data_IF_032499834759
#
_entry.id   IF_032499834759
#
_cell.length_a   1.000
_cell.length_b   1.000
_cell.length_c   1.000
_cell.angle_alpha   90.00
_cell.angle_beta   90.00
_cell.angle_gamma   90.00
#
_symmetry.space_group_name_H-M   'P 1'
#
loop_
_entity.id
_entity.type
_entity.pdbx_description
1 polymer ?
#
# COMPACT_ATOMS: atom_id res chain seq x y z
N UNK A 1 8.05 22.54 -15.71
CA UNK A 1 7.89 23.53 -14.90
C UNK A 1 7.58 23.58 -13.17
N UNK A 2 7.60 24.78 -12.53
CA UNK A 2 7.92 25.08 -11.27
C UNK A 2 6.95 24.79 -10.39
N UNK A 3 5.94 23.95 -10.86
CA UNK A 3 4.30 23.30 -10.38
C UNK A 3 4.12 21.89 -10.18
N UNK A 4 4.86 21.43 -10.93
CA UNK A 4 5.03 19.93 -10.43
C UNK A 4 5.91 19.55 -9.53
N UNK A 5 5.36 18.71 -8.32
CA UNK A 5 6.09 18.15 -7.18
C UNK A 5 6.45 16.94 -6.83
N UNK A 6 6.24 15.82 -7.99
CA UNK A 6 6.65 14.85 -8.13
C UNK A 6 6.28 14.15 -9.40
N UNK A 7 7.28 13.03 -10.01
CA UNK A 7 7.18 12.57 -10.91
C UNK A 7 6.55 10.77 -10.48
N UNK A 8 6.35 9.84 -10.81
CA UNK A 8 6.22 8.94 -11.06
C UNK A 8 6.16 7.73 -12.37
N UNK A 9 6.91 6.80 -11.94
CA UNK A 9 7.36 5.70 -12.96
C UNK A 9 6.90 4.28 -13.00
N UNK A 10 6.75 3.45 -13.33
CA UNK A 10 6.47 2.61 -13.84
C UNK A 10 7.86 1.81 -13.41
N UNK A 11 7.83 0.69 -13.28
CA UNK A 11 9.67 -0.30 -13.45
C UNK A 11 9.76 -0.57 -14.83
N UNK A 12 9.16 -0.75 -15.83
CA UNK A 12 9.63 -1.22 -16.86
C UNK A 12 8.85 -0.27 -18.47
N UNK A 13 8.22 0.56 -18.13
CA UNK A 13 7.36 1.35 -18.71
C UNK A 13 7.63 3.29 -18.98
N UNK A 14 8.60 3.42 -17.75
CA UNK A 14 8.86 4.78 -17.68
C UNK A 14 7.84 5.45 -17.04
N UNK A 15 7.95 6.95 -17.12
CA UNK A 15 6.95 7.72 -16.83
C UNK A 15 5.85 7.53 -17.22
N UNK A 16 4.59 7.21 -15.58
CA UNK A 16 3.35 7.02 -15.88
C UNK A 16 2.34 8.64 -15.52
N UNK A 17 2.54 9.25 -14.50
CA UNK A 17 1.87 10.10 -13.60
C UNK A 17 2.74 11.45 -13.13
N UNK A 18 2.51 12.86 -13.05
CA UNK A 18 3.25 13.67 -12.06
C UNK A 18 1.77 13.98 -11.51
N UNK A 19 2.36 14.47 -10.19
CA UNK A 19 1.59 15.18 -9.20
C UNK A 19 1.97 16.43 -9.25
N UNK A 20 0.95 17.66 -9.67
CA UNK A 20 1.44 19.06 -9.68
C UNK A 20 0.37 20.09 -8.66
N UNK A 21 0.92 21.43 -8.29
CA UNK A 21 0.69 21.93 -7.08
C UNK A 21 -0.74 22.65 -8.10
N UNK A 22 -1.81 23.20 -7.07
CA UNK A 22 -2.96 23.86 -7.89
C UNK A 22 -3.16 25.02 -7.23
N UNK A 23 -3.77 25.96 -7.82
CA UNK A 23 -3.92 27.50 -7.34
C UNK A 23 -5.08 27.00 -5.71
N UNK A 24 -5.80 26.50 -5.70
CA UNK A 24 -6.57 26.24 -4.45
C UNK A 24 -5.98 25.67 -2.99
N UNK A 25 -4.42 25.31 -3.28
CA UNK A 25 -3.93 25.13 -2.46
C UNK A 25 -3.38 22.98 -2.82
N UNK A 26 -4.72 22.97 -3.33
CA UNK A 26 -4.60 21.08 -3.17
C UNK A 26 -3.41 20.78 -4.24
N UNK A 27 -3.77 19.54 -4.62
CA UNK A 27 -2.24 18.77 -6.07
C UNK A 27 -3.28 18.01 -7.12
N UNK A 28 -2.88 18.06 -8.18
CA UNK A 28 -3.73 17.36 -9.58
C UNK A 28 -2.94 16.12 -9.63
N UNK A 29 -3.55 14.92 -9.86
CA UNK A 29 -2.62 13.93 -10.33
C UNK A 29 -3.01 13.90 -12.09
N UNK A 30 -1.85 14.34 -13.04
CA UNK A 30 -1.52 14.05 -14.51
C UNK A 30 -1.32 12.68 -14.91
N UNK A 31 -2.21 11.85 -15.86
CA UNK A 31 -1.31 11.01 -16.49
C UNK A 31 -0.97 10.85 -18.14
N UNK A 32 -0.54 10.45 -18.37
CA UNK A 32 0.92 10.32 -19.31
C UNK A 32 0.18 9.14 -20.54
N UNK A 33 -0.74 10.27 -21.36
CA UNK A 33 -1.73 9.22 -22.52
C UNK A 33 -0.90 9.57 -23.38
N UNK A 34 -0.50 8.68 -25.04
CA UNK A 34 -0.02 9.10 -25.60
C UNK A 34 0.84 10.40 -25.96
N UNK A 35 1.67 10.67 -24.59
CA UNK A 35 2.82 11.80 -25.10
C UNK A 35 2.12 12.90 -24.36
N UNK A 36 0.73 12.83 -24.12
CA UNK A 36 0.13 14.44 -23.24
C UNK A 36 0.03 13.69 -21.97
N UNK A 37 0.13 15.24 -21.29
CA UNK A 37 -0.72 15.56 -19.72
C UNK A 37 -1.92 15.30 -19.33
N UNK A 38 -2.37 14.65 -18.90
CA UNK A 38 -4.41 14.83 -19.09
C UNK A 38 -4.26 14.40 -17.20
N UNK A 39 -5.05 15.43 -16.64
CA UNK A 39 -5.42 15.49 -15.41
C UNK A 39 -6.67 14.57 -15.24
N UNK A 40 -6.49 13.95 -14.10
CA UNK A 40 -7.33 12.67 -13.87
C UNK A 40 -8.03 12.53 -12.87
N UNK A 41 -7.37 13.46 -11.76
CA UNK A 41 -7.59 13.56 -10.58
C UNK A 41 -7.57 14.79 -9.92
N UNK A 42 -8.17 15.18 -9.05
CA UNK A 42 -7.93 16.36 -7.86
C UNK A 42 -7.41 15.89 -6.40
N UNK A 43 -6.72 16.71 -5.47
CA UNK A 43 -6.64 16.22 -4.06
C UNK A 43 -6.54 17.20 -3.52
N UNK A 44 -7.48 17.41 -2.43
CA UNK A 44 -7.89 18.52 -1.81
C UNK A 44 -7.04 18.85 -0.81
N UNK A 45 -6.69 19.90 -0.33
CA UNK A 45 -5.08 19.86 0.82
C UNK A 45 -5.60 18.99 2.18
N UNK A 46 -6.30 18.98 2.48
CA UNK A 46 -7.11 18.09 3.77
C UNK A 46 -6.88 16.62 3.44
N UNK A 47 -6.97 15.97 1.87
CA UNK A 47 -7.04 14.60 1.38
C UNK A 47 -5.22 14.18 1.31
N UNK A 48 -5.29 13.11 1.14
CA UNK A 48 -3.79 12.39 1.14
C UNK A 48 -4.49 11.51 -0.17
N UNK A 49 -2.96 11.27 -0.59
CA UNK A 49 -3.02 10.58 -2.24
C UNK A 49 -1.31 10.50 -2.26
N UNK A 50 -1.10 9.26 -2.26
CA UNK A 50 0.38 8.46 -2.54
C UNK A 50 0.40 7.17 -3.37
N UNK A 51 0.88 7.31 -4.99
CA UNK A 51 1.66 5.84 -5.75
C UNK A 51 2.21 5.24 -4.66
N UNK A 52 2.07 4.26 -4.36
CA UNK A 52 2.96 2.95 -3.48
C UNK A 52 3.17 1.82 -4.53
N UNK A 53 2.67 1.92 -5.80
CA UNK A 53 2.88 0.70 -6.51
C UNK A 53 3.44 1.17 -8.16
N UNK A 54 4.78 0.51 -8.39
CA UNK A 54 4.87 0.80 -9.84
C UNK A 54 4.85 0.20 -10.94
N UNK A 55 3.67 -0.53 -11.29
CA UNK A 55 3.35 -1.59 -11.82
C UNK A 55 1.92 -1.17 -11.90
N UNK A 56 1.72 -1.65 -13.74
CA UNK A 56 -0.14 -1.46 -13.63
C UNK A 56 -0.75 -2.86 -13.60
N UNK A 57 -1.67 -2.97 -13.09
CA UNK A 57 -1.86 -4.11 -12.08
C UNK A 57 -4.09 -4.20 -12.28
N UNK A 58 -4.90 -4.51 -12.84
CA UNK A 58 -5.75 -4.91 -12.94
C UNK A 58 -6.49 -3.34 -13.52
N UNK A 59 -5.64 -2.78 -14.54
CA UNK A 59 -5.87 -1.24 -15.18
C UNK A 59 -5.69 -0.45 -14.31
N UNK A 60 -4.75 -0.05 -13.22
CA UNK A 60 -4.77 0.55 -12.40
C UNK A 60 -3.57 0.34 -11.23
N UNK A 61 -3.04 1.37 -10.94
CA UNK A 61 -1.76 1.48 -10.06
C UNK A 61 -2.03 1.65 -8.65
N UNK A 62 -1.37 0.84 -7.69
CA UNK A 62 -1.63 1.16 -6.02
C UNK A 62 -1.38 2.15 -5.29
N UNK A 63 -2.44 2.60 -4.98
CA UNK A 63 -2.12 3.86 -4.07
C UNK A 63 -2.67 3.64 -2.72
N UNK A 64 -2.45 4.84 -1.44
CA UNK A 64 -2.54 5.10 -0.22
C UNK A 64 -3.92 6.55 -0.69
N UNK A 65 -4.62 6.55 -0.09
CA UNK A 65 -5.40 7.75 -0.63
C UNK A 65 -7.01 7.59 0.59
N UNK A 66 -7.40 8.55 0.98
CA UNK A 66 -8.79 9.32 1.91
C UNK A 66 -9.46 10.11 0.58
N UNK A 67 -9.22 10.39 -0.76
CA UNK A 67 -10.27 11.11 -1.11
C UNK A 67 -11.16 10.46 -1.07
N UNK A 68 -12.44 11.78 -0.98
CA UNK A 68 -13.76 11.90 -0.93
C UNK A 68 -14.03 10.68 0.56
N UNK A 69 -13.11 10.34 1.44
CA UNK A 69 -13.38 9.52 2.60
C UNK A 69 -12.74 10.44 4.00
N UNK A 70 -13.23 9.70 5.44
CA UNK A 70 -12.66 10.12 6.33
C UNK A 70 -10.59 9.21 6.75
N UNK A 71 -10.90 7.80 6.37
CA UNK A 71 -9.15 7.35 6.67
C UNK A 71 -8.62 6.71 5.29
N UNK A 72 -7.45 6.84 5.33
CA UNK A 72 -6.77 6.16 4.31
C UNK A 72 -7.04 4.94 4.04
N UNK A 73 -6.98 4.61 2.56
CA UNK A 73 -7.29 3.37 1.85
C UNK A 73 -6.00 2.87 1.41
N UNK A 74 -6.39 1.30 1.21
CA UNK A 74 -5.62 0.91 0.06
C UNK A 74 -6.22 0.63 -0.80
N UNK A 75 -6.04 1.60 -2.46
CA UNK A 75 -6.78 1.63 -3.26
C UNK A 75 -6.21 1.51 -4.46
N UNK A 76 -6.83 0.78 -5.82
CA UNK A 76 -6.42 0.84 -7.21
C UNK A 76 -6.34 2.07 -8.07
N UNK A 77 -6.05 2.80 -8.15
CA UNK A 77 -6.46 4.03 -8.96
C UNK A 77 -6.41 4.01 -10.49
N UNK A 78 -7.54 3.90 -11.01
CA UNK A 78 -7.24 3.73 -12.59
C UNK A 78 -6.76 5.02 -13.14
N UNK A 79 -5.80 4.58 -14.17
CA UNK A 79 -5.00 5.56 -14.85
C UNK A 79 -6.19 6.03 -16.28
N UNK A 80 -7.10 5.16 -16.74
CA UNK A 80 -8.16 5.96 -17.31
C UNK A 80 -9.12 7.00 -17.11
N UNK A 81 -9.01 6.84 -15.97
CA UNK A 81 -10.34 7.86 -15.56
C UNK A 81 -10.06 8.20 -14.19
N UNK A 82 -9.63 8.04 -13.52
CA UNK A 82 -8.67 8.29 -12.50
C UNK A 82 -9.62 7.99 -10.87
N UNK A 83 -10.31 6.89 -11.22
CA UNK A 83 -11.39 6.75 -10.52
C UNK A 83 -10.73 5.41 -9.10
N UNK A 84 -10.92 5.25 -8.22
CA UNK A 84 -10.45 4.65 -7.19
C UNK A 84 -10.98 3.47 -6.70
N UNK A 85 -10.86 2.31 -7.38
CA UNK A 85 -11.24 0.81 -6.56
C UNK A 85 -10.47 0.97 -4.81
N UNK A 86 -11.50 0.78 -4.02
CA UNK A 86 -11.06 0.18 -2.66
C UNK A 86 -11.07 -1.11 -2.63
N UNK A 87 -9.51 -1.52 -2.22
CA UNK A 87 -8.91 -2.68 -1.98
C UNK A 87 -9.00 -3.24 -0.46
N UNK A 88 -9.08 -2.35 0.15
CA UNK A 88 -9.02 -2.58 1.75
C UNK A 88 -9.09 -1.08 2.92
N UNK A 89 -9.64 -0.77 3.41
CA UNK A 89 -9.69 0.38 4.34
C UNK A 89 -10.21 -0.30 5.78
N UNK A 90 -9.62 0.17 6.98
CA UNK A 90 -9.88 0.45 8.64
C UNK A 90 -10.69 1.28 8.80
N UNK A 91 -11.55 1.02 9.12
CA UNK A 91 -13.21 2.09 10.04
C UNK A 91 -12.21 2.40 10.80
N UNK A 92 -11.19 2.53 11.71
CA UNK A 92 -11.05 3.50 13.21
C UNK A 92 -9.83 3.74 12.56
N UNK A 93 -8.89 3.90 11.69
CA UNK A 93 -7.73 4.59 11.52
C UNK A 93 -7.36 4.33 9.99
N UNK A 94 -6.36 5.13 9.74
CA UNK A 94 -5.59 5.32 8.27
C UNK A 94 -4.80 4.00 8.35
N UNK A 95 -4.64 3.46 6.86
CA UNK A 95 -4.10 2.12 6.45
C UNK A 95 -2.63 2.97 5.95
N UNK A 96 -1.35 2.52 6.88
CA UNK A 96 0.07 3.36 7.11
C UNK A 96 0.95 2.58 5.95
N UNK A 97 0.41 1.39 6.23
CA UNK A 97 1.88 0.25 5.08
C UNK A 97 1.45 -0.71 4.76
N UNK A 98 1.96 -1.15 3.56
CA UNK A 98 1.36 -2.15 2.60
C UNK A 98 2.72 -3.30 2.30
N UNK A 99 2.84 -4.53 2.21
CA UNK A 99 3.49 -5.22 1.96
C UNK A 99 3.51 -5.26 0.58
N UNK A 100 4.40 -6.03 -0.34
CA UNK A 100 3.61 -6.02 -2.08
C UNK A 100 5.06 -7.06 -2.26
N UNK A 101 4.64 -8.03 -2.98
CA UNK A 101 5.83 -8.84 -3.52
C UNK A 101 5.45 -8.92 -5.29
N UNK A 102 5.74 -9.70 -5.69
CA UNK A 102 6.29 -10.91 -6.99
C UNK A 102 6.44 -9.78 -7.98
N UNK A 103 6.63 -10.24 -9.43
CA UNK A 103 7.09 -9.24 -10.26
C UNK A 103 5.85 -8.05 -10.71
N UNK A 104 4.50 -8.77 -10.25
CA UNK A 104 3.30 -7.57 -10.39
C UNK A 104 3.00 -6.45 -9.55
N UNK A 105 4.19 -6.47 -8.25
CA UNK A 105 3.69 -5.99 -6.82
C UNK A 105 2.52 -6.13 -6.13
N UNK A 106 2.29 -7.17 -6.53
CA UNK A 106 0.77 -7.36 -5.41
C UNK A 106 1.13 -7.33 -3.58
N UNK A 107 -0.33 -6.70 -3.28
CA UNK A 107 -0.52 -6.19 -2.19
C UNK A 107 -0.52 -7.60 -1.12
N UNK A 108 0.24 -7.84 -0.25
CA UNK A 108 0.25 -9.55 0.73
C UNK A 108 -0.44 -8.67 2.14
N UNK A 109 -0.08 -7.83 2.34
CA UNK A 109 -0.70 -7.32 3.97
C UNK A 109 -0.88 -5.64 3.68
N UNK A 110 -1.71 -5.37 3.97
CA UNK A 110 -2.39 -4.10 4.63
C UNK A 110 -2.33 -3.67 6.40
N UNK A 111 -1.87 -2.76 6.81
CA UNK A 111 -1.27 -2.58 8.15
C UNK A 111 -2.05 -1.03 8.26
N UNK A 112 -2.89 -1.33 9.64
CA UNK A 112 -3.53 0.07 10.10
C UNK A 112 -3.34 -0.06 11.86
N UNK A 113 -3.36 0.88 12.24
CA UNK A 113 -2.74 1.30 13.78
C UNK A 113 -4.20 2.11 14.32
N UNK A 114 -5.29 1.25 14.69
CA UNK A 114 -6.14 1.68 15.69
C UNK A 114 -5.56 1.51 17.04
N UNK A 115 -6.78 1.05 17.89
CA UNK A 115 -5.77 0.76 19.44
C UNK A 115 -5.02 -0.25 19.41
N UNK A 116 -4.97 -0.73 18.67
CA UNK A 116 -3.90 -2.32 18.42
C UNK A 116 -3.82 -2.38 16.71
N UNK A 117 -2.69 -3.15 16.35
CA UNK A 117 -2.16 -2.98 15.19
C UNK A 117 -3.17 -4.03 14.67
N UNK A 118 -4.35 -3.74 13.33
CA UNK A 118 -4.94 -4.22 12.04
C UNK A 118 -4.39 -4.85 10.90
N UNK A 119 -4.52 -6.03 10.42
CA UNK A 119 -3.26 -6.50 9.68
C UNK A 119 -4.55 -7.13 8.65
N UNK A 120 -4.94 -6.56 7.27
CA UNK A 120 -5.51 -7.24 6.92
C UNK A 120 -4.42 -8.51 5.27
N UNK A 121 -4.67 -9.32 5.66
CA UNK A 121 -4.01 -10.23 4.75
C UNK A 121 -4.35 -11.06 2.95
N UNK A 122 -3.92 -9.87 2.06
CA UNK A 122 -4.43 -10.53 1.14
C UNK A 122 -4.19 -11.84 0.38
N UNK A 123 -3.32 -12.78 1.42
CA UNK A 123 -2.78 -14.17 1.55
C UNK A 123 -2.84 -14.93 2.37
N UNK A 124 -3.73 -15.50 2.52
CA UNK A 124 -4.53 -16.25 3.75
C UNK A 124 -3.63 -17.46 4.14
N UNK A 125 -2.45 -18.18 3.47
CA UNK A 125 -1.70 -18.73 3.74
C UNK A 125 -0.79 -17.97 4.69
N UNK A 126 -0.29 -16.71 4.04
CA UNK A 126 0.93 -16.71 4.92
C UNK A 126 0.02 -15.42 6.42
N UNK A 127 -1.21 -15.41 6.19
CA UNK A 127 -2.31 -14.63 7.23
C UNK A 127 -1.82 -16.06 8.20
N UNK A 128 -2.40 -17.31 7.98
CA UNK A 128 -2.30 -18.50 8.79
C UNK A 128 -0.93 -18.97 9.63
N UNK A 129 0.06 -18.53 8.86
CA UNK A 129 1.59 -18.77 9.15
C UNK A 129 1.68 -17.68 10.70
N UNK A 130 1.39 -16.60 9.89
CA UNK A 130 1.69 -15.67 11.10
C UNK A 130 0.47 -15.65 12.20
N UNK A 131 -0.53 -16.11 12.48
CA UNK A 131 -1.52 -16.47 13.39
C UNK A 131 -0.94 -17.44 14.26
N UNK A 132 0.05 -18.46 13.63
CA UNK A 132 0.19 -19.51 14.42
C UNK A 132 1.47 -19.41 15.16
N UNK A 133 2.16 -18.70 14.79
CA UNK A 133 3.10 -17.97 15.23
C UNK A 133 3.15 -17.14 16.43
N UNK A 134 2.27 -16.19 16.48
CA UNK A 134 1.45 -15.83 17.52
C UNK A 134 0.45 -16.62 18.60
N UNK A 135 0.03 -17.89 18.72
CA UNK A 135 -0.67 -18.18 18.91
C UNK A 135 -0.44 -18.83 20.46
N UNK A 136 0.29 -18.84 20.75
CA UNK A 136 1.82 -19.37 22.09
C UNK A 136 0.90 -18.01 23.22
N UNK A 137 0.66 -16.81 22.65
CA UNK A 137 0.53 -15.91 23.45
C UNK A 137 -0.29 -14.58 22.77
N UNK A 138 -1.68 -14.40 23.67
CA UNK A 138 -2.65 -14.10 22.92
C UNK A 138 -2.20 -12.10 23.23
N UNK A 139 -0.75 -11.87 23.47
CA UNK A 139 -0.43 -10.42 23.21
C UNK A 139 0.33 -10.08 22.68
N UNK A 140 1.08 -11.35 21.79
CA UNK A 140 1.88 -11.44 20.51
C UNK A 140 1.33 -11.29 19.28
N UNK A 141 2.00 -10.33 18.68
CA UNK A 141 1.91 -10.22 17.64
C UNK A 141 2.97 -10.36 16.40
N UNK A 142 2.50 -10.91 15.51
CA UNK A 142 3.10 -11.43 14.60
C UNK A 142 3.67 -10.26 13.50
N UNK A 143 4.50 -9.35 13.09
CA UNK A 143 4.75 -8.58 11.74
C UNK A 143 6.00 -8.90 11.34
N UNK A 144 5.74 -8.48 9.91
CA UNK A 144 6.28 -8.85 8.89
C UNK A 144 7.43 -7.77 8.96
N UNK A 145 8.81 -8.42 9.15
CA UNK A 145 10.05 -7.30 9.06
C UNK A 145 11.11 -6.71 7.54
N UNK A 146 10.98 -8.24 6.60
CA UNK A 146 11.50 -8.52 5.59
C UNK A 146 10.20 -9.40 4.50
N UNK A 147 10.18 -8.90 3.35
CA UNK A 147 9.48 -10.24 2.52
C UNK A 147 10.84 -9.95 1.22
N UNK A 148 10.87 -11.40 0.85
CA UNK A 148 11.75 -11.81 -0.17
C UNK A 148 11.20 -11.17 -1.44
N UNK A 149 11.83 -10.55 -2.77
CA UNK A 149 10.87 -10.21 -4.01
C UNK A 149 10.04 -10.81 -4.39
N UNK A 150 10.13 -12.46 -4.13
CA UNK A 150 9.43 -13.19 -4.89
C UNK A 150 8.00 -13.75 -3.77
N UNK A 151 8.04 -13.16 -2.94
CA UNK A 151 7.42 -13.51 -1.56
C UNK A 151 7.36 -14.76 -1.08
N UNK A 152 8.57 -15.48 -1.43
CA UNK A 152 8.67 -16.76 -0.83
C UNK A 152 9.30 -17.09 0.92
N UNK A 153 10.14 -16.29 1.00
CA UNK A 153 10.96 -16.20 2.39
C UNK A 153 10.23 -14.84 3.08
N UNK A 154 9.73 -14.82 4.17
CA UNK A 154 9.07 -13.94 5.06
C UNK A 154 10.06 -13.70 6.45
N UNK A 155 10.76 -12.76 6.77
CA UNK A 155 11.18 -12.37 8.09
C UNK A 155 10.09 -11.80 9.29
N UNK A 156 9.62 -12.67 10.24
CA UNK A 156 8.23 -12.36 10.90
C UNK A 156 9.15 -11.99 12.31
N UNK A 157 8.81 -10.73 12.91
CA UNK A 157 8.89 -10.76 14.50
C UNK A 157 7.95 -10.62 14.70
N UNK A 158 7.72 -11.86 16.27
CA UNK A 158 7.01 -11.61 16.79
C UNK A 158 7.70 -11.24 18.68
N UNK A 159 6.15 -10.41 18.72
CA UNK A 159 6.83 -9.57 19.95
C UNK A 159 5.49 -9.61 20.93
N UNK A 160 5.50 -9.49 22.06
CA UNK A 160 4.58 -9.26 22.92
C UNK A 160 5.37 -7.82 24.43
N UNK A 161 3.89 -7.59 24.97
CA UNK A 161 3.93 -6.68 25.95
C UNK A 161 5.22 -7.18 27.18
N UNK A 162 4.93 -8.44 27.29
CA UNK A 162 6.18 -9.30 28.60
C UNK A 162 7.15 -9.70 28.28
N UNK A 163 7.85 -9.35 26.78
CA UNK A 163 8.96 -9.13 26.37
C UNK A 163 9.46 -10.49 25.32
N UNK A 164 8.19 -11.07 24.55
CA UNK A 164 8.70 -11.81 23.76
C UNK A 164 9.34 -11.27 22.91
N UNK A 165 10.29 -11.85 22.38
CA UNK A 165 10.68 -11.22 21.19
C UNK A 165 11.52 -12.39 20.49
N UNK A 166 11.11 -12.61 19.23
CA UNK A 166 11.53 -13.62 18.37
C UNK A 166 11.50 -13.40 16.86
N UNK A 167 12.43 -13.64 16.43
CA UNK A 167 12.59 -13.50 14.76
C UNK A 167 12.20 -14.90 14.27
N UNK A 168 11.67 -14.89 12.79
CA UNK A 168 11.33 -16.17 12.34
C UNK A 168 11.56 -16.20 10.97
N UNK A 169 12.25 -17.07 10.08
CA UNK A 169 12.40 -17.57 8.99
C UNK A 169 10.91 -18.08 8.37
N UNK A 170 10.35 -17.44 7.61
CA UNK A 170 8.88 -18.29 7.52
C UNK A 170 9.24 -18.78 5.65
N UNK A 171 9.80 -20.09 5.33
CA UNK A 171 9.57 -20.35 3.75
C UNK A 171 8.50 -21.24 3.66
N UNK A 172 8.18 -20.31 2.63
CA UNK A 172 6.59 -20.84 2.08
C UNK A 172 6.90 -21.79 1.14
N UNK A 173 8.04 -22.88 0.97
CA UNK A 173 8.30 -23.56 -0.31
C UNK A 173 8.08 -24.71 -0.11
N UNK A 174 8.21 -25.24 1.52
CA UNK A 174 8.52 -26.38 2.35
C UNK A 174 7.40 -26.77 2.49
#
# INVERSE_FOLDING_TARGET
PGDVIDWHALRDAGLFARTRRVPSGGVAIDVLHGGQWVKQADVAVEETFEFIGNRIVGGGVLALSNRGRDKVALVRFSLADGKEKVLYAEPDADVEWVWRTGPENRPVVAEAYPARRAAHYFDAVLGSALGDLAAGDPRAVASIEDIDAMGRRVVVNVASDEGRLETWLVDRQA
#
